data_IF_303734270126
#
_entry.id   IF_303734270126
#
_cell.length_a   1.000
_cell.length_b   1.000
_cell.length_c   1.000
_cell.angle_alpha   90.00
_cell.angle_beta   90.00
_cell.angle_gamma   90.00
#
_symmetry.space_group_name_H-M   'P 1'
#
loop_
_entity.id
_entity.type
_entity.pdbx_description
1 polymer ?
#
# COMPACT_ATOMS: atom_id res chain seq x y z
N UNK A 1 4.75 12.10 -1.72
CA UNK A 1 4.57 11.75 -0.24
C UNK A 1 3.32 10.54 -0.50
N UNK A 2 3.58 9.33 -0.09
CA UNK A 2 2.81 8.60 0.67
C UNK A 2 1.44 9.41 1.59
N UNK A 3 0.09 9.73 1.31
CA UNK A 3 -0.66 10.50 1.97
C UNK A 3 -1.21 9.33 3.23
N UNK A 4 -1.67 9.86 4.25
CA UNK A 4 -2.34 9.26 5.16
C UNK A 4 -3.75 9.56 5.22
N UNK A 5 -4.46 8.29 5.37
CA UNK A 5 -6.12 8.18 5.06
C UNK A 5 -6.38 8.02 6.92
N UNK A 6 -7.59 8.53 7.16
CA UNK A 6 -8.15 8.47 7.85
C UNK A 6 -8.84 7.66 7.98
N UNK A 7 -8.97 6.75 9.27
CA UNK A 7 -10.17 5.77 9.37
C UNK A 7 -10.56 5.75 10.39
N UNK A 8 -11.46 4.41 11.05
CA UNK A 8 -11.65 4.28 12.20
C UNK A 8 -11.29 2.76 13.13
N UNK A 9 -10.91 2.76 14.19
CA UNK A 9 -10.61 1.13 14.36
C UNK A 9 -11.57 0.46 15.55
N UNK A 10 -11.72 -0.45 15.49
CA UNK A 10 -13.05 -0.96 16.95
C UNK A 10 -11.65 -1.79 17.57
N UNK A 11 -11.97 -1.01 18.79
CA UNK A 11 -11.41 -1.49 20.12
C UNK A 11 -11.21 -3.16 20.29
N UNK A 12 -12.71 -3.57 20.36
CA UNK A 12 -12.97 -4.77 20.18
C UNK A 12 -12.18 -6.05 19.51
N UNK A 13 -12.58 -5.58 18.32
CA UNK A 13 -12.12 -6.79 17.02
C UNK A 13 -11.09 -6.49 16.19
N UNK A 14 -10.81 -4.66 16.58
CA UNK A 14 -9.56 -4.26 15.60
C UNK A 14 -9.64 -4.08 14.14
N UNK A 15 -11.08 -4.66 13.92
CA UNK A 15 -11.49 -4.27 12.71
C UNK A 15 -11.41 -2.89 11.82
N UNK A 16 -10.68 -2.58 11.44
CA UNK A 16 -10.22 -1.09 10.67
C UNK A 16 -11.06 -1.21 9.12
N UNK A 17 -11.57 -0.06 9.61
CA UNK A 17 -12.51 1.18 8.26
C UNK A 17 -12.53 1.86 8.04
N UNK A 18 -12.14 2.54 6.50
CA UNK A 18 -11.96 3.74 6.23
C UNK A 18 -13.22 3.84 4.84
N UNK A 19 -14.27 4.92 4.65
CA UNK A 19 -14.03 6.31 5.32
C UNK A 19 -14.40 6.05 7.19
N UNK A 20 -14.13 7.08 7.89
CA UNK A 20 -13.68 6.88 9.28
C UNK A 20 -15.76 6.53 9.35
N UNK A 21 -15.73 5.57 10.39
CA UNK A 21 -17.33 5.67 10.93
C UNK A 21 -17.21 5.75 12.21
N UNK A 22 -18.85 6.14 12.88
CA UNK A 22 -18.84 6.13 14.26
C UNK A 22 -18.59 4.87 15.08
N UNK A 23 -19.58 3.82 15.08
CA UNK A 23 -19.64 2.62 15.54
C UNK A 23 -19.39 1.24 14.13
N UNK A 24 -19.05 0.41 15.20
CA UNK A 24 -18.51 -1.08 14.42
C UNK A 24 -19.45 -1.78 13.59
N UNK A 25 -19.59 -2.12 12.54
CA UNK A 25 -20.34 -3.29 11.80
C UNK A 25 -20.71 -4.59 12.42
N UNK A 26 -19.90 -4.92 13.06
CA UNK A 26 -19.73 -5.84 14.22
C UNK A 26 -20.12 -6.43 15.61
N UNK A 27 -20.33 -4.63 16.09
CA UNK A 27 -19.83 -4.62 17.15
C UNK A 27 -20.85 -3.48 17.78
N UNK A 28 -22.01 -3.36 18.69
CA UNK A 28 -22.13 -2.56 19.20
C UNK A 28 -21.45 -1.49 20.29
N UNK A 29 -20.44 -0.87 19.45
CA UNK A 29 -19.13 -0.23 20.69
C UNK A 29 -18.97 0.99 19.49
N UNK A 30 -18.50 2.09 19.91
CA UNK A 30 -17.83 2.84 19.28
C UNK A 30 -16.61 2.73 18.33
N UNK A 31 -15.77 3.41 17.51
CA UNK A 31 -15.11 2.94 16.98
C UNK A 31 -13.69 4.34 17.32
N UNK A 32 -12.67 3.98 17.52
CA UNK A 32 -11.76 4.78 17.76
C UNK A 32 -11.00 5.78 16.58
N UNK A 33 -10.22 6.77 16.40
CA UNK A 33 -9.85 7.15 15.31
C UNK A 33 -8.69 6.20 14.74
N UNK A 34 -8.47 6.64 13.55
CA UNK A 34 -6.98 5.38 12.82
C UNK A 34 -6.69 6.56 11.86
N UNK A 35 -5.83 6.49 11.66
CA UNK A 35 -4.80 6.02 10.20
C UNK A 35 -3.93 4.72 9.50
N UNK A 36 -4.28 5.04 8.26
CA UNK A 36 -3.69 4.15 7.48
C UNK A 36 -2.83 4.55 6.00
N UNK A 37 -1.79 3.53 5.60
CA UNK A 37 -1.16 4.51 4.95
C UNK A 37 -1.70 4.35 3.07
N UNK A 38 -1.88 5.12 2.43
CA UNK A 38 -2.43 5.45 1.17
C UNK A 38 -1.59 4.63 0.26
N UNK A 39 -1.63 3.51 0.61
CA UNK A 39 -0.75 2.19 0.04
C UNK A 39 -1.69 1.37 0.11
N UNK A 40 -1.76 0.08 -1.21
CA UNK A 40 -2.40 -0.87 -0.96
C UNK A 40 -2.13 -1.57 -2.34
N UNK A 41 -3.11 -2.44 -2.06
CA UNK A 41 -3.28 -3.78 -3.48
C UNK A 41 -4.55 -3.83 -3.73
N UNK A 42 -4.94 -4.14 -5.23
CA UNK A 42 -6.03 -3.61 -6.09
C UNK A 42 -6.23 -5.60 -5.36
N UNK A 43 -7.79 -5.83 -5.16
CA UNK A 43 -8.19 -7.02 -4.76
C UNK A 43 -9.34 -7.66 -5.62
N UNK A 44 -9.92 -6.27 -6.55
CA UNK A 44 -10.56 -6.61 -7.23
C UNK A 44 -11.24 -4.86 -8.19
N UNK A 45 -11.28 -5.14 -9.76
CA UNK A 45 -12.25 -4.05 -10.20
C UNK A 45 -12.59 -4.36 -11.67
N UNK A 46 -13.07 -3.47 -12.12
CA UNK A 46 -14.19 -3.68 -12.69
C UNK A 46 -13.62 -2.00 -13.89
N UNK A 47 -14.11 -2.32 -15.11
CA UNK A 47 -13.96 -1.74 -16.24
C UNK A 47 -15.18 -0.97 -16.60
N UNK A 48 -15.72 0.51 -16.81
CA UNK A 48 -17.06 0.52 -16.82
C UNK A 48 -17.11 1.52 -18.28
N UNK A 49 -17.22 0.46 -19.58
CA UNK A 49 -16.90 0.84 -20.67
C UNK A 49 -17.94 2.16 -21.28
N UNK A 50 -19.75 2.45 -20.53
CA UNK A 50 -20.27 3.34 -20.69
C UNK A 50 -20.60 3.85 -19.09
N UNK A 51 -19.52 4.75 -19.21
CA UNK A 51 -20.30 5.35 -17.63
C UNK A 51 -21.46 6.40 -17.56
N UNK A 52 -21.81 6.88 -16.34
CA UNK A 52 -22.91 7.69 -16.45
C UNK A 52 -22.10 9.07 -17.39
N UNK A 53 -23.14 10.29 -17.32
CA UNK A 53 -23.17 11.31 -17.56
C UNK A 53 -21.85 11.85 -16.51
N UNK A 54 -20.86 12.80 -17.16
CA UNK A 54 -19.76 13.79 -16.72
C UNK A 54 -18.81 12.71 -16.10
N UNK A 55 -18.56 11.60 -16.06
CA UNK A 55 -17.37 10.28 -16.06
C UNK A 55 -16.77 10.61 -17.48
N UNK A 56 -15.59 10.41 -17.97
CA UNK A 56 -14.70 9.84 -19.04
C UNK A 56 -14.84 8.10 -19.27
N UNK A 57 -15.11 8.19 -20.48
CA UNK A 57 -15.05 6.31 -20.56
C UNK A 57 -13.79 6.25 -21.14
N UNK A 58 -12.88 4.40 -21.32
CA UNK A 58 -13.31 3.99 -19.87
C UNK A 58 -13.33 4.33 -18.58
N UNK A 59 -14.31 3.93 -17.95
CA UNK A 59 -13.83 4.69 -16.35
C UNK A 59 -13.34 3.42 -15.02
N UNK A 60 -12.29 3.27 -14.80
CA UNK A 60 -11.72 2.83 -13.70
C UNK A 60 -12.77 2.16 -12.57
N UNK A 61 -12.37 1.41 -12.25
CA UNK A 61 -13.16 1.22 -10.62
C UNK A 61 -12.48 -0.03 -10.17
N UNK A 62 -11.68 -0.03 -8.37
CA UNK A 62 -10.69 -0.96 -7.84
C UNK A 62 -11.71 -0.60 -6.57
N UNK A 63 -11.71 -1.80 -6.49
CA UNK A 63 -11.87 -2.12 -4.65
C UNK A 63 -9.87 -2.90 -4.09
N UNK A 64 -9.42 -1.36 -3.60
CA UNK A 64 -8.22 -1.70 -2.84
C UNK A 64 -8.28 -2.25 -1.48
N UNK A 65 -7.77 -3.43 -1.28
CA UNK A 65 -6.88 -3.16 0.31
C UNK A 65 -5.93 -2.19 0.56
N UNK A 66 -5.77 -1.65 1.59
CA UNK A 66 -5.00 -0.99 2.33
C UNK A 66 -4.04 -1.76 3.20
N UNK A 67 -2.87 -0.89 3.21
CA UNK A 67 -1.48 -1.66 4.27
C UNK A 67 -2.28 -1.96 5.41
N UNK A 68 -3.16 -1.15 6.04
CA UNK A 68 -3.81 -1.03 7.48
C UNK A 68 -5.03 -1.95 7.48
N UNK A 69 -5.49 -2.44 6.50
CA UNK A 69 -6.43 -3.93 6.37
C UNK A 69 -7.65 -2.77 5.91
N UNK A 70 -7.53 -1.58 6.08
CA UNK A 70 -9.03 -1.10 5.31
C UNK A 70 -8.68 -1.09 3.59
N UNK A 71 -10.39 -0.65 3.30
CA UNK A 71 -10.52 -1.37 2.09
C UNK A 71 -11.42 -0.07 1.29
N UNK A 72 -11.29 0.31 0.29
CA UNK A 72 -11.46 1.48 -0.76
C UNK A 72 -12.05 1.32 -2.11
N UNK A 73 -13.12 1.49 -2.18
CA UNK A 73 -13.57 1.97 -3.82
C UNK A 73 -13.22 3.10 -4.13
N UNK A 74 -12.04 2.95 -5.68
CA UNK A 74 -11.67 3.72 -5.88
C UNK A 74 -11.27 4.38 -7.26
N UNK A 75 -11.10 5.34 -7.73
CA UNK A 75 -11.29 6.08 -9.28
C UNK A 75 -9.91 5.13 -10.11
N UNK A 76 -9.89 5.44 -11.05
CA UNK A 76 -8.91 5.17 -12.19
C UNK A 76 -8.74 5.89 -13.12
N UNK A 77 -7.79 6.47 -13.48
CA UNK A 77 -7.73 7.80 -14.54
C UNK A 77 -7.08 7.45 -15.79
N UNK A 78 -5.99 6.68 -16.00
CA UNK A 78 -5.90 5.75 -16.60
C UNK A 78 -4.98 4.12 -15.88
N UNK A 79 -5.33 2.93 -16.52
CA UNK A 79 -4.99 1.59 -15.85
C UNK A 79 -4.20 0.98 -17.11
N UNK A 80 -3.36 1.11 -17.90
CA UNK A 80 -3.07 0.07 -18.75
C UNK A 80 -2.21 -0.91 -17.28
N UNK A 81 -2.29 -1.98 -17.66
CA UNK A 81 -2.18 -3.23 -16.92
C UNK A 81 -2.42 -3.00 -15.79
N UNK A 82 -3.81 -2.68 -15.23
CA UNK A 82 -4.38 -2.92 -14.10
C UNK A 82 -4.83 -4.62 -14.41
N UNK A 83 -4.90 -5.40 -12.88
CA UNK A 83 -4.82 -6.57 -12.70
C UNK A 83 -5.20 -6.43 -11.27
N UNK A 84 -5.51 -7.48 -10.38
CA UNK A 84 -5.42 -8.24 -9.04
C UNK A 84 -4.60 -8.39 -8.92
N UNK A 85 -3.88 -8.00 -7.53
CA UNK A 85 -2.60 -8.01 -7.09
C UNK A 85 -1.70 -6.80 -7.48
N UNK A 86 -2.11 -5.94 -8.09
CA UNK A 86 -1.19 -4.40 -8.32
C UNK A 86 -1.05 -3.62 -7.15
N UNK A 87 0.05 -3.32 -6.76
CA UNK A 87 0.73 -2.29 -5.92
C UNK A 87 0.22 -0.70 -6.66
N UNK A 88 -0.77 0.11 -5.49
CA UNK A 88 -1.46 1.39 -6.06
C UNK A 88 -1.15 2.11 -4.85
N UNK A 89 -0.66 3.13 -5.01
CA UNK A 89 -1.30 4.52 -4.25
C UNK A 89 -2.63 5.30 -4.18
N UNK A 90 -3.26 5.60 -3.21
CA UNK A 90 -4.42 5.72 -2.78
C UNK A 90 -4.69 7.75 -3.15
N UNK A 91 -5.16 8.17 -3.37
CA UNK A 91 -5.46 10.04 -2.83
C UNK A 91 -6.86 10.08 -2.47
N UNK A 92 -7.05 11.08 -1.90
CA UNK A 92 -8.61 11.24 -1.33
C UNK A 92 -8.33 12.80 -1.97
N UNK A 93 -9.53 13.01 -3.12
CA UNK A 93 -9.95 14.31 -3.22
C UNK A 93 -11.37 14.30 -2.86
N UNK A 94 -11.36 15.17 -2.03
CA UNK A 94 -13.04 15.35 -1.10
C UNK A 94 -13.44 13.59 -0.68
N UNK A 95 -14.65 13.47 -0.95
CA UNK A 95 -15.27 12.26 -0.88
C UNK A 95 -14.49 11.27 -1.75
N UNK A 96 -13.91 10.85 -3.01
CA UNK A 96 -13.42 10.43 -4.01
C UNK A 96 -12.06 10.13 -3.72
N UNK A 97 -12.20 8.52 -4.16
CA UNK A 97 -10.70 8.15 -4.34
C UNK A 97 -10.61 7.60 -5.23
N UNK A 98 -9.03 7.75 -5.55
CA UNK A 98 -8.41 7.75 -6.59
C UNK A 98 -6.93 6.98 -6.69
N UNK A 99 -6.99 5.73 -7.72
CA UNK A 99 -5.53 5.17 -7.67
C UNK A 99 -5.10 5.24 -8.72
N UNK A 100 -3.15 5.70 -8.44
CA UNK A 100 -2.34 5.84 -8.84
C UNK A 100 -1.31 4.44 -8.88
N UNK A 101 -0.84 3.71 -9.82
CA UNK A 101 -0.07 3.02 -10.42
C UNK A 101 1.22 3.28 -9.66
N UNK A 102 1.79 2.18 -8.81
CA UNK A 102 3.37 2.90 -7.83
C UNK A 102 4.47 2.71 -9.59
N UNK A 103 5.38 3.43 -9.34
CA UNK A 103 6.39 3.13 -10.53
C UNK A 103 6.87 1.88 -9.57
N UNK A 104 8.17 1.49 -10.62
CA UNK A 104 9.40 0.52 -10.32
C UNK A 104 9.96 1.00 -8.90
N UNK A 105 10.36 2.29 -9.33
CA UNK A 105 11.16 2.65 -8.27
C UNK A 105 10.71 2.89 -6.49
N UNK A 106 9.00 3.05 -6.45
CA UNK A 106 8.17 3.28 -5.69
C UNK A 106 7.95 2.20 -4.56
N UNK A 107 8.00 0.94 -6.15
CA UNK A 107 7.52 -0.39 -5.53
C UNK A 107 8.72 -1.10 -4.67
N UNK A 108 9.97 -0.84 -5.10
CA UNK A 108 10.95 -1.10 -4.48
C UNK A 108 11.52 0.00 -3.61
N UNK A 109 11.40 1.08 -3.14
CA UNK A 109 11.78 1.18 -2.45
C UNK A 109 10.67 1.48 -0.82
N UNK A 110 9.59 0.68 -1.43
CA UNK A 110 8.12 0.23 -0.48
C UNK A 110 8.78 -1.37 0.23
N UNK A 111 8.79 -1.88 -0.43
CA UNK A 111 9.83 -3.55 -0.53
C UNK A 111 10.97 -3.45 0.67
N UNK A 112 11.69 -2.23 0.28
CA UNK A 112 12.74 -2.30 1.61
C UNK A 112 12.19 -1.76 2.38
N UNK A 113 11.25 -0.87 2.58
CA UNK A 113 10.56 -0.31 4.40
C UNK A 113 9.97 -1.55 4.91
N UNK A 114 9.25 -2.78 4.42
CA UNK A 114 9.18 -3.78 4.92
C UNK A 114 9.61 -5.04 4.88
N UNK A 115 11.23 -5.00 4.05
CA UNK A 115 12.14 -5.90 4.42
C UNK A 115 13.36 -5.29 5.47
N UNK A 116 13.62 -4.45 6.43
CA UNK A 116 14.02 -2.97 7.13
C UNK A 116 13.77 -3.79 8.66
N UNK A 117 12.45 -4.89 8.29
CA UNK A 117 12.25 -5.41 10.21
C UNK A 117 12.78 -6.75 9.60
N UNK A 118 13.41 -7.47 9.01
CA UNK A 118 14.63 -8.23 7.97
C UNK A 118 16.07 -7.75 8.28
N UNK A 119 16.04 -6.75 8.01
CA UNK A 119 17.31 -5.86 7.38
C UNK A 119 18.53 -5.63 8.35
N UNK A 120 18.39 -6.50 9.72
CA UNK A 120 19.67 -6.82 10.56
C UNK A 120 20.62 -7.97 10.03
N UNK A 121 19.71 -8.48 9.18
CA UNK A 121 20.46 -10.35 9.22
C UNK A 121 21.01 -10.05 7.68
N UNK A 122 20.61 -9.06 7.10
CA UNK A 122 21.11 -8.87 5.72
C UNK A 122 22.82 -7.95 5.78
N UNK A 123 22.29 -6.74 6.77
CA UNK A 123 23.71 -6.12 6.58
C UNK A 123 24.89 -6.58 7.58
N UNK A 124 24.30 -7.98 8.17
CA UNK A 124 25.41 -9.04 8.85
C UNK A 124 26.13 -9.65 8.29
N UNK A 125 25.28 -10.05 7.20
CA UNK A 125 26.30 -11.70 5.87
C UNK A 125 27.03 -10.69 4.78
N UNK A 126 26.16 -8.91 4.72
CA UNK A 126 27.11 -7.88 3.86
C UNK A 126 28.62 -7.71 4.92
N UNK A 127 28.36 -7.57 5.82
CA UNK A 127 29.50 -6.62 6.78
C UNK A 127 30.63 -8.46 6.47
N UNK A 128 30.47 -9.50 6.87
CA UNK A 128 30.83 -11.03 7.00
C UNK A 128 31.52 -11.24 5.79
N UNK A 129 31.33 -10.79 4.73
CA UNK A 129 31.41 -11.04 3.28
C UNK A 129 32.65 -10.14 2.92
N UNK A 130 32.39 -9.01 2.96
CA UNK A 130 33.77 -7.95 2.96
C UNK A 130 34.58 -7.61 3.74
N UNK A 131 34.21 -8.60 5.29
CA UNK A 131 35.77 -8.99 6.09
C UNK A 131 36.14 -10.09 5.07
N UNK A 132 35.74 -11.09 4.58
CA UNK A 132 36.76 -12.02 4.35
C UNK A 132 37.40 -11.77 2.69
N UNK A 133 36.45 -10.35 2.08
CA UNK A 133 37.26 -10.33 0.92
C UNK A 133 38.61 -9.54 0.98
N UNK A 134 38.69 -8.46 2.41
CA UNK A 134 39.94 -7.51 3.04
C UNK A 134 40.80 -8.96 3.49
N UNK A 135 40.40 -9.81 4.26
CA UNK A 135 41.34 -10.70 4.93
C UNK A 135 42.28 -11.17 4.03
N UNK A 136 41.92 -11.65 2.71
CA UNK A 136 42.34 -12.49 1.31
C UNK A 136 42.96 -11.86 0.69
N UNK A 137 42.99 -10.26 0.66
CA UNK A 137 43.90 -8.90 0.27
C UNK A 137 45.32 -8.99 0.48
N UNK A 138 45.57 -9.62 2.04
CA UNK A 138 46.74 -9.16 2.84
C UNK A 138 47.74 -10.59 2.54
N UNK A 139 47.69 -11.21 1.59
CA UNK A 139 48.45 -12.29 1.98
C UNK A 139 48.85 -12.49 0.75
N UNK A 140 49.43 -11.56 -0.13
CA UNK A 140 50.12 -11.96 -1.74
C UNK A 140 51.10 -10.62 -1.75
N UNK A 141 51.95 -10.76 -0.82
CA UNK A 141 52.91 -10.49 -1.27
C UNK A 141 54.58 -10.69 0.13
N UNK A 142 54.87 -12.05 -0.33
CA UNK A 142 56.32 -12.32 -0.54
C UNK A 142 56.69 -13.64 -1.02
#
# INVERSE_FOLDING_TARGET
>A
MIQAIAASRCPTCALTVAPPAHFCPRHPVEMAPAAVAGVGEIVSFTTLHSPPEGFRAPLHIALVELEGGARFVCHGAETRGLRVGARVAIEAVDDVYYFAHLGALDRARLFWRRAGHAGDRVNAIARSLAQRVWKGSSGAER
#
